data_IF_573939077988
#
_entry.id   IF_573939077988
#
_cell.length_a   1.000
_cell.length_b   1.000
_cell.length_c   1.000
_cell.angle_alpha   90.00
_cell.angle_beta   90.00
_cell.angle_gamma   90.00
#
_symmetry.space_group_name_H-M   'P 1'
#
loop_
_entity.id
_entity.type
_entity.pdbx_description
1 polymer ?
#
# COMPACT_ATOMS: atom_id res chain seq x y z
N UNK A 1 20.49 -26.10 -20.21
CA UNK A 1 18.81 -25.74 -19.54
C UNK A 1 17.62 -26.20 -20.42
N UNK A 2 17.75 -26.31 -21.90
CA UNK A 2 16.74 -27.37 -21.80
C UNK A 2 16.87 -28.36 -21.98
N UNK A 3 17.92 -29.40 -21.71
CA UNK A 3 17.69 -30.83 -20.99
C UNK A 3 17.38 -30.70 -19.57
N UNK A 4 17.78 -29.62 -18.72
CA UNK A 4 16.94 -30.26 -17.59
C UNK A 4 15.95 -30.10 -17.47
N UNK A 5 15.38 -29.07 -18.58
CA UNK A 5 13.84 -28.76 -18.25
C UNK A 5 13.15 -30.80 -18.73
N UNK A 6 13.87 -30.88 -20.08
CA UNK A 6 13.02 -31.73 -20.90
C UNK A 6 13.19 -33.47 -19.75
N UNK A 7 13.98 -33.60 -19.17
CA UNK A 7 14.13 -34.47 -18.02
C UNK A 7 13.57 -34.13 -16.61
N UNK A 8 12.90 -32.77 -16.54
CA UNK A 8 12.00 -32.35 -15.02
C UNK A 8 13.33 -32.60 -14.08
N UNK A 9 14.19 -32.22 -14.76
CA UNK A 9 15.18 -31.87 -12.84
C UNK A 9 14.97 -30.46 -12.72
N UNK A 10 14.29 -29.32 -13.36
CA UNK A 10 13.88 -27.74 -13.43
C UNK A 10 12.48 -27.91 -13.70
N UNK A 11 11.64 -27.47 -13.13
CA UNK A 11 10.52 -26.88 -14.06
C UNK A 11 10.38 -25.40 -13.67
N UNK A 12 10.53 -25.00 -14.69
CA UNK A 12 9.93 -23.31 -14.87
C UNK A 12 7.85 -22.85 -14.99
N UNK A 13 8.04 -21.96 -13.90
CA UNK A 13 6.39 -21.51 -13.83
C UNK A 13 6.26 -20.71 -14.85
N UNK A 14 5.10 -20.63 -15.59
CA UNK A 14 4.36 -19.82 -16.60
C UNK A 14 5.16 -18.79 -17.58
N UNK A 15 6.36 -20.59 -18.25
CA UNK A 15 6.57 -20.53 -19.74
C UNK A 15 6.28 -20.29 -20.76
N UNK A 16 4.55 -20.29 -21.17
CA UNK A 16 3.99 -19.56 -22.23
C UNK A 16 3.58 -18.09 -21.79
N UNK A 17 3.39 -17.82 -20.56
CA UNK A 17 2.88 -16.50 -20.41
C UNK A 17 4.34 -15.63 -20.70
N UNK A 18 4.06 -14.19 -21.25
CA UNK A 18 4.87 -12.64 -21.48
C UNK A 18 4.66 -12.17 -20.44
N UNK A 19 3.95 -12.16 -19.41
CA UNK A 19 3.92 -11.30 -18.42
C UNK A 19 4.55 -11.47 -17.23
N UNK A 20 5.22 -10.49 -16.63
CA UNK A 20 5.76 -10.33 -15.20
C UNK A 20 4.77 -11.08 -14.38
N UNK A 21 5.26 -12.23 -13.97
CA UNK A 21 4.57 -12.84 -12.81
C UNK A 21 4.67 -11.75 -11.18
N UNK A 22 5.72 -11.79 -10.73
CA UNK A 22 5.69 -10.56 -9.72
C UNK A 22 5.84 -9.62 -9.91
N UNK A 23 5.87 -8.44 -8.50
CA UNK A 23 6.31 -6.95 -8.70
C UNK A 23 6.45 -6.65 -7.34
N UNK A 24 7.33 -5.81 -6.57
CA UNK A 24 6.96 -4.69 -5.71
C UNK A 24 7.31 -3.61 -6.70
N UNK A 25 6.34 -2.61 -6.02
CA UNK A 25 6.27 -1.28 -6.74
C UNK A 25 7.07 0.23 -5.92
N UNK A 26 7.11 0.94 -5.82
CA UNK A 26 7.45 1.97 -5.03
C UNK A 26 6.20 3.10 -5.51
N UNK A 27 5.81 3.35 -4.82
CA UNK A 27 4.74 4.37 -4.37
C UNK A 27 5.03 5.58 -5.18
N UNK A 28 6.03 6.09 -5.07
CA UNK A 28 6.66 7.41 -5.04
C UNK A 28 6.50 7.94 -6.13
N UNK A 29 6.46 7.44 -7.64
CA UNK A 29 5.95 7.98 -8.36
C UNK A 29 4.45 8.44 -8.58
N UNK A 30 3.66 7.84 -8.03
CA UNK A 30 2.21 7.78 -8.13
C UNK A 30 2.22 9.00 -7.05
N UNK A 31 2.24 8.90 -5.74
CA UNK A 31 2.41 10.25 -4.98
C UNK A 31 2.72 11.95 -6.03
N UNK A 32 3.70 11.76 -6.68
CA UNK A 32 4.18 13.19 -7.49
C UNK A 32 3.29 13.11 -8.82
N UNK A 33 3.16 11.95 -9.83
CA UNK A 33 2.61 12.14 -10.92
C UNK A 33 0.96 11.72 -10.50
N UNK A 34 0.80 10.76 -9.60
CA UNK A 34 -0.69 10.22 -9.96
C UNK A 34 -0.38 8.98 -10.67
N UNK A 35 -1.59 8.41 -10.92
CA UNK A 35 -1.65 7.12 -12.05
C UNK A 35 -0.99 7.46 -13.23
N UNK A 36 -0.49 8.49 -14.00
CA UNK A 36 -0.82 8.93 -15.30
C UNK A 36 0.87 8.10 -15.93
N UNK A 37 2.08 8.13 -14.91
CA UNK A 37 3.32 7.28 -15.16
C UNK A 37 2.76 5.74 -15.53
N UNK A 38 1.44 5.11 -14.86
CA UNK A 38 1.41 3.97 -14.89
C UNK A 38 0.43 3.47 -15.99
N UNK A 39 -0.18 4.63 -16.98
CA UNK A 39 -1.20 4.15 -17.91
C UNK A 39 -2.62 4.72 -17.45
N UNK A 40 -2.89 5.31 -16.25
CA UNK A 40 -3.76 5.55 -15.52
C UNK A 40 -4.34 7.06 -16.34
N UNK A 41 -5.25 7.63 -15.88
CA UNK A 41 -5.69 9.07 -15.74
C UNK A 41 -6.16 9.79 -14.49
N UNK A 42 -5.48 9.84 -13.08
CA UNK A 42 -5.64 11.12 -11.67
C UNK A 42 -4.53 11.63 -11.46
N UNK A 43 -4.65 12.24 -10.65
CA UNK A 43 -3.63 13.28 -10.08
C UNK A 43 -3.07 12.48 -8.96
N UNK A 44 -2.28 12.97 -8.29
CA UNK A 44 -1.11 12.56 -7.31
C UNK A 44 -2.44 12.70 -6.12
N UNK A 45 -2.75 11.74 -4.84
CA UNK A 45 -3.56 11.54 -3.68
C UNK A 45 -3.37 13.41 -2.59
N UNK A 46 -3.84 14.09 -2.52
CA UNK A 46 -3.78 15.24 -1.67
C UNK A 46 -4.11 15.27 -0.20
N UNK A 47 -4.92 14.22 0.01
CA UNK A 47 -5.68 13.96 1.64
C UNK A 47 -5.10 12.03 2.09
N UNK A 48 -5.96 11.77 2.60
CA UNK A 48 -6.05 10.48 3.76
C UNK A 48 -6.94 9.99 2.48
N UNK A 49 -7.98 10.32 2.06
CA UNK A 49 -9.19 10.05 1.55
C UNK A 49 -8.79 9.66 0.03
N UNK A 50 -8.47 10.69 -0.32
CA UNK A 50 -8.00 10.53 -1.84
C UNK A 50 -6.63 9.42 -2.05
N UNK A 51 -6.16 9.44 -0.86
CA UNK A 51 -4.93 8.20 -0.61
C UNK A 51 -5.78 7.11 -0.83
N UNK A 52 -6.51 6.31 -0.09
CA UNK A 52 -7.24 5.07 0.15
C UNK A 52 -7.70 4.77 -1.58
N UNK A 53 -8.80 5.69 -1.94
CA UNK A 53 -9.06 5.44 -2.82
C UNK A 53 -8.46 5.13 -4.23
N UNK A 54 -7.06 6.32 -4.08
CA UNK A 54 -6.09 5.93 -5.70
C UNK A 54 -5.52 4.72 -4.62
N UNK A 55 -5.29 4.90 -4.20
CA UNK A 55 -4.10 3.35 -3.68
C UNK A 55 -5.30 1.98 -4.37
N UNK A 56 -6.16 2.00 -4.17
CA UNK A 56 -6.90 0.67 -4.54
C UNK A 56 -6.99 0.77 -6.22
N UNK A 57 -7.28 1.66 -6.52
CA UNK A 57 -6.91 1.90 -7.85
C UNK A 57 -5.75 1.38 -8.53
N UNK A 58 -4.75 1.93 -8.16
CA UNK A 58 -3.48 1.78 -8.65
C UNK A 58 -2.86 0.07 -8.28
N UNK A 59 -3.29 -0.21 -7.38
CA UNK A 59 -3.35 -2.22 -6.53
C UNK A 59 -3.47 -2.84 -7.81
N UNK A 60 -5.39 -2.36 -7.96
CA UNK A 60 -5.72 -3.04 -9.23
C UNK A 60 -4.87 -2.67 -10.35
N UNK A 61 -4.96 -1.77 -10.82
CA UNK A 61 -4.36 -1.01 -12.28
C UNK A 61 -2.68 -2.18 -12.53
N UNK A 62 -1.57 -1.92 -11.04
CA UNK A 62 -0.54 -2.64 -11.77
C UNK A 62 -0.99 -4.21 -11.58
N UNK A 63 -1.96 -4.66 -10.41
CA UNK A 63 -1.98 -6.15 -10.60
C UNK A 63 -2.92 -6.73 -11.42
N UNK A 64 -3.69 -6.01 -12.63
CA UNK A 64 -4.24 -6.44 -13.56
C UNK A 64 -2.81 -7.12 -14.94
N UNK A 65 -1.70 -6.30 -14.72
CA UNK A 65 -0.17 -6.47 -15.45
C UNK A 65 0.73 -7.83 -14.83
N UNK A 66 -0.22 -8.49 -13.90
CA UNK A 66 0.48 -9.13 -13.08
C UNK A 66 0.46 -10.61 -13.34
N UNK A 67 1.30 -11.60 -13.44
CA UNK A 67 0.29 -12.66 -13.28
C UNK A 67 0.22 -13.37 -11.69
N UNK A 68 1.00 -13.23 -10.88
CA UNK A 68 1.41 -13.15 -9.81
C UNK A 68 1.13 -12.29 -8.71
N UNK A 69 1.64 -12.12 -7.97
CA UNK A 69 1.77 -10.84 -6.54
C UNK A 69 2.04 -9.69 -6.84
N UNK A 70 1.22 -8.49 -6.15
CA UNK A 70 1.58 -7.02 -6.39
C UNK A 70 2.08 -6.99 -5.09
N UNK A 71 3.52 -6.58 -5.01
CA UNK A 71 3.48 -5.97 -3.84
C UNK A 71 4.06 -4.35 -3.37
N UNK A 72 3.32 -4.02 -2.03
CA UNK A 72 3.79 -2.53 -1.84
C UNK A 72 4.30 -2.26 -0.50
N UNK A 73 5.80 -2.48 -0.47
CA UNK A 73 5.77 -2.70 0.76
C UNK A 73 6.13 -1.61 1.77
N UNK A 74 5.94 -0.63 1.24
CA UNK A 74 5.93 1.17 2.10
C UNK A 74 4.52 1.28 2.28
N UNK A 75 3.71 0.73 1.89
CA UNK A 75 1.93 1.06 1.87
C UNK A 75 1.82 1.84 3.76
N UNK A 76 2.17 1.43 4.43
CA UNK A 76 1.76 1.97 5.76
C UNK A 76 2.42 2.91 6.27
N UNK A 77 4.05 3.32 5.55
CA UNK A 77 4.70 4.33 5.75
C UNK A 77 3.66 5.16 5.34
N UNK A 78 3.38 5.34 3.56
CA UNK A 78 2.64 6.24 3.26
C UNK A 78 1.13 6.65 3.58
N UNK A 79 0.86 5.50 4.57
CA UNK A 79 -0.53 5.43 5.56
C UNK A 79 -0.72 6.48 6.60
N UNK A 80 1.08 6.21 7.32
CA UNK A 80 1.12 7.36 8.23
C UNK A 80 0.94 8.21 7.71
N UNK A 81 1.95 8.58 6.76
CA UNK A 81 2.19 10.24 6.25
C UNK A 81 0.84 10.53 6.50
N UNK A 82 -0.45 10.34 5.25
CA UNK A 82 -1.50 11.18 5.17
C UNK A 82 -2.23 11.43 6.84
N UNK A 83 -2.45 10.01 7.33
CA UNK A 83 -2.89 10.26 8.78
C UNK A 83 -1.99 11.32 9.30
N UNK A 84 -0.87 11.78 9.84
CA UNK A 84 -0.41 12.64 10.39
C UNK A 84 -0.30 13.98 9.26
N UNK A 85 -0.56 13.87 8.26
CA UNK A 85 -1.20 15.21 7.40
C UNK A 85 -2.19 15.58 7.97
N UNK A 86 -3.29 14.75 8.34
CA UNK A 86 -4.67 15.04 8.21
C UNK A 86 -4.73 15.21 9.61
N UNK A 87 -4.07 14.19 10.68
CA UNK A 87 -4.59 15.14 12.27
C UNK A 87 -3.05 15.21 13.32
N UNK A 88 -2.61 15.19 12.48
CA UNK A 88 -1.11 15.72 13.16
C UNK A 88 -0.06 14.35 13.31
N UNK A 89 1.33 14.64 13.32
CA UNK A 89 2.07 13.65 13.14
C UNK A 89 2.60 12.78 14.54
N UNK A 90 1.86 13.49 15.83
CA UNK A 90 1.50 13.17 16.96
C UNK A 90 0.62 12.43 17.03
N UNK A 91 -1.03 12.01 16.01
CA UNK A 91 -2.10 11.31 16.21
C UNK A 91 -2.17 10.55 17.19
N UNK A 92 -0.92 9.30 17.17
CA UNK A 92 -0.64 7.99 17.45
C UNK A 92 -1.03 7.98 19.13
N UNK A 93 -0.61 9.31 19.64
CA UNK A 93 -0.58 10.08 20.68
C UNK A 93 -2.61 10.05 21.28
N UNK A 94 -3.29 10.37 20.82
CA UNK A 94 -4.18 10.75 21.02
C UNK A 94 -5.50 10.18 19.98
N UNK A 95 -5.04 8.90 19.54
CA UNK A 95 -5.82 8.11 18.66
C UNK A 95 -7.20 8.03 19.12
N UNK A 96 -7.60 8.21 20.04
CA UNK A 96 -8.74 8.47 20.84
C UNK A 96 -9.59 9.23 21.15
N UNK A 97 -9.36 10.53 20.49
CA UNK A 97 -9.72 12.04 20.24
C UNK A 97 -10.66 11.75 19.26
N UNK A 98 -12.10 12.45 19.35
CA UNK A 98 -13.16 12.54 18.12
C UNK A 98 -12.78 13.20 17.12
N UNK A 99 -13.04 13.57 15.93
CA UNK A 99 -12.57 14.25 14.60
C UNK A 99 -13.45 14.46 13.74
N UNK A 100 -14.48 13.92 14.45
CA UNK A 100 -16.17 13.85 13.58
C UNK A 100 -17.29 14.11 14.54
N UNK A 101 -17.69 15.02 14.64
CA UNK A 101 -18.75 15.38 15.36
C UNK A 101 -20.29 14.88 14.54
N UNK A 102 -20.36 14.68 13.55
CA UNK A 102 -21.33 13.79 13.17
C UNK A 102 -22.36 13.01 14.32
N UNK A 103 -23.44 12.53 13.49
CA UNK A 103 -24.60 11.10 15.03
C UNK A 103 -23.14 9.89 15.47
N UNK A 104 -22.28 10.01 14.70
CA UNK A 104 -21.35 8.68 15.17
C UNK A 104 -20.14 8.68 15.84
N UNK A 105 -19.75 10.16 16.20
CA UNK A 105 -18.36 10.56 16.92
C UNK A 105 -17.51 9.92 16.44
N UNK A 106 -16.91 9.91 15.04
CA UNK A 106 -15.56 8.80 15.08
C UNK A 106 -14.33 9.68 15.59
N UNK A 107 -13.34 8.39 16.15
CA UNK A 107 -12.54 8.65 16.54
C UNK A 107 -10.79 8.72 15.33
N UNK A 108 -10.07 9.10 15.64
CA UNK A 108 -8.90 9.09 14.90
C UNK A 108 -8.52 7.21 14.88
N UNK A 109 -8.62 6.47 15.76
CA UNK A 109 -8.68 5.60 15.79
C UNK A 109 -10.06 4.47 15.01
N UNK A 110 -10.96 5.13 14.87
CA UNK A 110 -11.80 4.58 14.53
C UNK A 110 -11.51 5.06 12.80
N UNK A 111 -11.54 6.11 12.14
CA UNK A 111 -11.31 6.57 11.22
C UNK A 111 -10.38 5.57 10.49
N UNK A 112 -9.02 5.31 10.95
CA UNK A 112 -8.06 4.29 10.79
C UNK A 112 -8.17 2.89 10.29
N UNK A 113 -8.75 2.81 11.03
CA UNK A 113 -9.95 1.15 11.16
C UNK A 113 -10.66 1.19 9.79
N UNK A 114 -11.65 2.26 9.28
CA UNK A 114 -12.00 2.29 8.18
C UNK A 114 -11.52 2.13 7.18
N UNK A 115 -10.48 2.60 7.24
CA UNK A 115 -9.03 3.09 5.78
C UNK A 115 -8.60 1.67 5.51
N UNK A 116 -8.27 0.97 6.71
CA UNK A 116 -7.91 -0.69 6.51
C UNK A 116 -8.89 -1.19 6.13
N UNK A 117 -10.32 -1.57 6.81
CA UNK A 117 -11.27 -2.29 5.92
C UNK A 117 -11.97 -1.54 3.98
N UNK A 118 -11.49 0.10 4.26
CA UNK A 118 -11.51 0.18 2.67
C UNK A 118 -10.86 -0.45 1.66
N UNK A 119 -9.58 -0.73 2.28
CA UNK A 119 -8.48 -0.72 1.34
C UNK A 119 -8.62 -2.61 1.32
N UNK A 120 -8.24 -3.00 2.37
CA UNK A 120 -8.17 -4.55 2.54
C UNK A 120 -9.83 -5.31 2.04
N UNK A 121 -10.04 -4.76 1.95
CA UNK A 121 -11.73 -5.41 2.10
C UNK A 121 -12.22 -5.33 -0.21
N UNK A 122 -11.20 -3.92 -0.42
CA UNK A 122 -11.50 -3.81 -1.62
C UNK A 122 -10.55 -4.64 -2.45
N UNK A 123 -9.56 -4.71 -1.54
CA UNK A 123 -8.31 -5.05 -3.14
C UNK A 123 -8.81 -7.17 -2.35
N UNK A 124 -9.33 -7.44 -1.37
CA UNK A 124 -9.24 -9.03 -1.20
C UNK A 124 -11.07 -9.37 -1.92
N UNK A 125 -11.06 -8.67 -3.32
CA UNK A 125 -12.59 -8.95 -3.67
C UNK A 125 -12.04 -9.79 -4.80
N UNK A 126 -12.79 -10.78 -5.40
CA UNK A 126 -12.51 -10.99 -6.63
C UNK A 126 -12.55 -10.47 -7.78
N UNK A 127 -11.89 -9.80 -8.87
CA UNK A 127 -12.19 -8.71 -10.00
C UNK A 127 -12.30 -9.18 -11.10
N UNK A 128 -12.99 -8.70 -12.28
CA UNK A 128 -12.86 -8.93 -13.57
C UNK A 128 -11.44 -8.45 -14.40
N UNK A 129 -11.04 -7.77 -13.30
CA UNK A 129 -9.02 -7.13 -13.97
C UNK A 129 -8.22 -8.26 -13.45
N UNK A 130 -8.58 -9.21 -12.93
CA UNK A 130 -7.78 -10.53 -12.51
C UNK A 130 -8.40 -11.30 -13.15
N UNK A 131 -9.47 -11.66 -13.72
CA UNK A 131 -9.88 -12.89 -13.90
C UNK A 131 -11.01 -13.54 -13.18
N UNK A 132 -11.60 -12.75 -12.19
CA UNK A 132 -12.01 -12.79 -10.95
C UNK A 132 -11.70 -13.99 -9.42
N UNK A 133 -10.09 -13.18 -9.88
CA UNK A 133 -9.09 -13.73 -8.66
C UNK A 133 -9.01 -12.57 -7.39
N UNK A 134 -8.96 -12.58 -6.65
CA UNK A 134 -8.05 -11.49 -5.75
C UNK A 134 -7.07 -11.34 -6.13
N UNK A 135 -6.48 -10.03 -5.58
CA UNK A 135 -5.33 -9.97 -5.56
C UNK A 135 -4.30 -10.73 -4.63
N UNK A 136 -3.15 -10.96 -5.40
CA UNK A 136 -2.36 -11.62 -4.18
C UNK A 136 -1.38 -10.57 -3.60
N UNK A 137 -1.73 -9.52 -2.47
CA UNK A 137 -1.41 -8.45 -2.29
C UNK A 137 -0.42 -8.27 -1.22
N UNK A 138 0.75 -7.73 -1.20
CA UNK A 138 2.02 -7.99 -0.03
C UNK A 138 2.36 -6.73 0.30
N UNK A 139 2.45 -6.64 1.68
CA UNK A 139 2.85 -5.34 2.19
C UNK A 139 3.86 -5.71 3.37
N UNK A 140 4.85 -4.87 3.73
CA UNK A 140 6.24 -4.92 4.82
C UNK A 140 5.41 -4.71 6.41
N UNK A 141 6.45 -4.89 7.14
CA UNK A 141 6.51 -4.79 7.83
C UNK A 141 7.87 -4.09 8.22
N UNK A 142 8.47 -3.28 9.31
CA UNK A 142 9.89 -2.90 9.62
C UNK A 142 10.19 -2.69 11.54
N UNK A 143 11.48 -3.59 11.39
CA UNK A 143 11.86 -2.73 12.17
C UNK A 143 12.40 -1.83 12.11
N UNK A 144 13.21 -1.20 13.69
CA UNK A 144 13.42 0.40 13.63
C UNK A 144 15.18 0.46 13.00
N UNK A 145 15.72 -0.34 12.83
CA UNK A 145 17.11 -0.42 12.64
C UNK A 145 17.07 -0.79 10.98
N UNK A 146 16.40 -1.34 10.41
CA UNK A 146 16.08 -1.71 8.93
C UNK A 146 15.12 -0.34 8.38
N UNK A 147 13.84 -0.15 9.46
CA UNK A 147 13.20 1.21 8.89
C UNK A 147 14.48 2.81 8.32
N UNK A 148 15.16 2.69 9.62
CA UNK A 148 16.43 3.90 9.25
C UNK A 148 17.19 3.68 8.37
N UNK A 149 17.66 2.76 7.77
CA UNK A 149 18.88 2.20 6.83
C UNK A 149 18.12 2.07 5.33
N UNK A 150 16.74 2.35 5.22
CA UNK A 150 15.77 2.18 3.69
C UNK A 150 15.48 3.96 4.03
N UNK A 151 14.85 4.22 4.59
CA UNK A 151 14.21 5.48 4.90
C UNK A 151 14.73 7.00 5.53
N UNK A 152 15.80 6.61 5.92
CA UNK A 152 16.76 7.69 6.96
C UNK A 152 16.64 8.79 6.00
N UNK A 153 17.42 8.65 4.92
CA UNK A 153 17.03 9.96 4.18
C UNK A 153 16.06 10.15 2.82
N UNK A 154 14.83 9.40 3.38
CA UNK A 154 13.64 9.75 2.43
C UNK A 154 12.96 10.81 2.89
N UNK A 155 12.63 12.10 1.75
CA UNK A 155 11.77 12.79 2.20
C UNK A 155 10.58 12.53 1.10
N UNK A 156 9.26 13.00 1.86
CA UNK A 156 7.96 13.23 0.74
C UNK A 156 8.41 14.04 -0.12
N UNK A 157 6.85 14.44 -0.66
CA UNK A 157 7.13 15.26 -2.05
C UNK A 157 7.38 16.48 -1.47
N UNK A 158 6.59 16.74 0.30
CA UNK A 158 6.25 18.03 0.71
C UNK A 158 7.66 18.20 1.51
N UNK A 159 8.49 17.64 1.39
CA UNK A 159 9.83 18.01 2.47
C UNK A 159 9.50 16.74 3.42
N UNK A 160 8.76 16.29 3.99
CA UNK A 160 8.89 16.06 5.39
C UNK A 160 9.28 14.50 5.69
N UNK A 161 9.85 14.19 6.29
CA UNK A 161 10.26 12.77 6.53
C UNK A 161 9.36 11.74 7.25
N UNK A 162 9.85 10.67 6.88
CA UNK A 162 8.96 9.47 7.65
C UNK A 162 8.87 9.47 9.01
N UNK A 163 8.70 9.02 9.91
CA UNK A 163 8.15 9.12 11.26
C UNK A 163 8.25 7.80 11.79
N UNK A 164 9.10 7.39 12.42
CA UNK A 164 9.26 6.03 12.98
C UNK A 164 8.54 5.84 14.03
N UNK A 165 7.88 6.31 14.89
CA UNK A 165 7.28 6.32 16.31
C UNK A 165 5.48 5.98 15.43
N UNK A 166 4.85 6.67 14.83
CA UNK A 166 3.63 6.66 13.98
C UNK A 166 3.79 5.44 13.07
N UNK A 167 4.49 4.95 12.31
CA UNK A 167 4.76 3.90 11.76
C UNK A 167 4.71 2.46 12.05
N UNK A 168 5.57 2.56 13.38
CA UNK A 168 5.70 1.61 14.64
C UNK A 168 3.84 1.21 15.18
N UNK A 169 3.50 2.34 15.54
CA UNK A 169 2.52 2.61 16.12
C UNK A 169 1.19 2.01 14.90
N UNK A 170 1.23 2.70 14.05
CA UNK A 170 0.42 1.95 13.04
C UNK A 170 0.35 0.42 12.67
N UNK A 171 1.48 -0.24 12.35
CA UNK A 171 2.01 -1.38 12.01
C UNK A 171 0.93 -2.08 13.20
N UNK A 172 1.60 -2.29 14.31
CA UNK A 172 1.20 -3.02 15.23
C UNK A 172 -0.88 -3.18 15.56
N UNK A 173 -1.07 -1.70 15.33
CA UNK A 173 -2.60 -1.38 15.10
C UNK A 173 -3.07 -2.38 14.16
N UNK A 174 -2.62 -2.01 12.44
CA UNK A 174 -2.81 -2.79 11.36
C UNK A 174 -2.85 -4.69 11.95
N UNK A 175 -1.85 -4.79 12.39
CA UNK A 175 -1.58 -6.30 12.75
C UNK A 175 -2.89 -6.80 13.72
N UNK A 176 -3.21 -5.96 14.77
CA UNK A 176 -4.20 -6.65 16.21
C UNK A 176 -5.47 -6.14 15.31
N UNK A 177 -5.85 -5.56 14.15
CA UNK A 177 -7.14 -5.27 13.48
C UNK A 177 -7.25 -6.80 12.82
#
# INVERSE_FOLDING_TARGET
>A
YIDLLTHHFIYKNDETSLANYCASITMYPWLIGGTTSIGGNSTAPTNLKSFCGGFVNMVFMVSSMLSGACATPEFLMYLNYFIGKEYGQDYYKSADRVVDLSLKQRTIDKVITDCFEQIVYSINQPTGARNYQAVFWNIAYYDKPYFESLFGNFYFPDGTQPDWEGLSWLQKRFMKW
#
